data_IF_769006012661
#
_entry.id   IF_769006012661
#
_cell.length_a   1.000
_cell.length_b   1.000
_cell.length_c   1.000
_cell.angle_alpha   90.00
_cell.angle_beta   90.00
_cell.angle_gamma   90.00
#
_symmetry.space_group_name_H-M   'P 1'
#
loop_
_entity.id
_entity.type
_entity.pdbx_description
1 polymer ?
#
# COMPACT_ATOMS: atom_id res chain seq x y z
N UNK A 1 -22.78 -14.44 47.35
CA UNK A 1 -22.24 -15.16 46.94
C UNK A 1 -22.84 -15.53 45.40
N UNK A 2 -23.89 -14.10 44.82
CA UNK A 2 -24.15 -13.79 43.22
C UNK A 2 -22.96 -12.89 43.05
N UNK A 3 -22.57 -12.41 43.57
CA UNK A 3 -21.42 -11.40 42.87
C UNK A 3 -19.77 -11.97 42.06
N UNK A 4 -19.85 -12.90 42.99
CA UNK A 4 -18.36 -13.83 42.38
C UNK A 4 -18.81 -14.88 41.51
N UNK A 5 -20.05 -14.82 41.33
CA UNK A 5 -20.02 -15.85 40.40
C UNK A 5 -19.84 -14.89 39.33
N UNK A 6 -21.51 -13.93 39.08
CA UNK A 6 -21.39 -12.37 37.92
C UNK A 6 -19.59 -12.69 37.38
N UNK A 7 -19.13 -12.00 38.11
CA UNK A 7 -17.71 -12.01 37.89
C UNK A 7 -16.82 -12.65 37.15
N UNK A 8 -16.97 -14.17 37.61
CA UNK A 8 -16.41 -15.46 36.46
C UNK A 8 -17.02 -15.67 35.06
N UNK A 9 -18.51 -15.28 35.17
CA UNK A 9 -19.29 -15.79 33.87
C UNK A 9 -18.53 -14.82 32.88
N UNK A 10 -18.63 -13.09 33.61
CA UNK A 10 -17.92 -11.87 32.70
C UNK A 10 -16.83 -12.37 32.40
N UNK A 11 -16.02 -13.19 32.78
CA UNK A 11 -13.97 -13.20 32.45
C UNK A 11 -14.27 -14.31 31.35
N UNK A 12 -15.36 -15.20 31.50
CA UNK A 12 -15.29 -15.96 30.65
C UNK A 12 -15.92 -15.61 29.31
N UNK A 13 -16.81 -14.78 29.54
CA UNK A 13 -17.69 -14.47 27.97
C UNK A 13 -15.98 -13.00 27.33
N UNK A 14 -15.42 -12.68 28.17
CA UNK A 14 -14.72 -11.87 27.87
C UNK A 14 -13.55 -12.41 27.00
N UNK A 15 -12.53 -13.66 27.73
CA UNK A 15 -12.07 -14.64 27.01
C UNK A 15 -12.30 -14.87 26.09
N UNK A 16 -13.87 -15.62 26.02
CA UNK A 16 -13.87 -15.92 24.40
C UNK A 16 -14.08 -15.33 23.86
N UNK A 17 -14.96 -14.03 23.89
CA UNK A 17 -14.49 -12.33 23.18
C UNK A 17 -13.11 -12.11 22.13
N UNK A 18 -12.62 -12.04 23.32
CA UNK A 18 -10.92 -12.00 22.86
C UNK A 18 -10.21 -13.22 21.65
N UNK A 19 -10.33 -14.64 22.41
CA UNK A 19 -10.17 -15.73 21.39
C UNK A 19 -10.95 -15.41 20.09
N UNK A 20 -12.12 -14.96 19.63
CA UNK A 20 -12.74 -15.05 18.70
C UNK A 20 -12.43 -13.82 17.76
N UNK A 21 -11.77 -12.10 18.33
CA UNK A 21 -11.14 -11.12 17.62
C UNK A 21 -10.36 -11.57 16.68
N UNK A 22 -10.06 -12.00 16.08
CA UNK A 22 -8.84 -12.63 14.73
C UNK A 22 -9.83 -13.04 14.05
N UNK A 23 -11.01 -13.21 13.97
CA UNK A 23 -12.21 -13.65 12.94
C UNK A 23 -12.47 -12.10 12.25
N UNK A 24 -13.19 -12.11 11.35
CA UNK A 24 -13.43 -10.94 9.95
C UNK A 24 -14.69 -10.91 9.72
N UNK A 25 -15.51 -10.77 10.34
CA UNK A 25 -16.70 -10.53 9.92
C UNK A 25 -17.64 -10.73 9.13
N UNK A 26 -18.51 -11.14 8.26
CA UNK A 26 -18.95 -11.41 6.78
C UNK A 26 -19.54 -9.46 6.87
N UNK A 27 -19.85 -9.18 5.53
CA UNK A 27 -20.16 -9.95 4.26
C UNK A 27 -18.34 -9.89 3.49
N UNK A 28 -18.31 -10.69 2.63
CA UNK A 28 -16.53 -10.93 2.46
C UNK A 28 -17.33 -10.56 0.49
N UNK A 29 -16.24 -10.22 -0.49
CA UNK A 29 -16.60 -10.11 -1.86
C UNK A 29 -15.79 -10.76 -2.64
N UNK A 30 -16.25 -12.28 -3.15
CA UNK A 30 -15.74 -12.94 -3.91
C UNK A 30 -15.58 -12.45 -5.58
N UNK A 31 -14.18 -12.56 -6.03
CA UNK A 31 -13.93 -12.36 -7.46
C UNK A 31 -13.32 -13.50 -7.97
N UNK A 32 -14.00 -14.51 -9.09
CA UNK A 32 -13.57 -15.82 -9.54
C UNK A 32 -12.25 -14.97 -10.85
N UNK A 33 -11.36 -16.38 -10.24
CA UNK A 33 -9.93 -15.88 -11.48
C UNK A 33 -10.07 -17.29 -12.47
N UNK A 34 -10.85 -18.50 -12.21
CA UNK A 34 -10.56 -19.34 -12.86
C UNK A 34 -11.77 -20.21 -13.48
N UNK A 35 -12.23 -21.88 -14.36
CA UNK A 35 -13.13 -21.76 -14.89
C UNK A 35 -14.29 -22.16 -13.73
N UNK A 36 -15.11 -22.50 -13.84
CA UNK A 36 -16.35 -22.50 -13.23
C UNK A 36 -16.10 -23.99 -12.42
N UNK A 37 -16.20 -24.07 -10.94
CA UNK A 37 -16.20 -24.79 -10.12
C UNK A 37 -14.30 -25.75 -9.88
N UNK A 38 -13.55 -24.64 -10.13
CA UNK A 38 -12.45 -24.82 -9.96
C UNK A 38 -11.86 -24.71 -8.18
N UNK A 39 -12.44 -23.90 -7.90
CA UNK A 39 -12.51 -22.66 -6.76
C UNK A 39 -11.36 -21.95 -6.63
N UNK A 40 -11.05 -21.13 -8.10
CA UNK A 40 -9.99 -20.11 -7.79
C UNK A 40 -11.03 -18.90 -8.26
N UNK A 41 -11.14 -18.61 -6.49
CA UNK A 41 -11.47 -16.91 -6.16
C UNK A 41 -10.41 -16.23 -5.08
N UNK A 42 -10.76 -15.08 -5.51
CA UNK A 42 -9.97 -14.44 -3.99
C UNK A 42 -11.21 -13.69 -3.31
N UNK A 43 -11.12 -13.48 -2.16
CA UNK A 43 -11.47 -12.97 -1.03
C UNK A 43 -11.13 -11.96 -0.48
N UNK A 44 -12.15 -10.90 -0.48
CA UNK A 44 -11.66 -9.65 -0.05
C UNK A 44 -12.41 -8.92 0.92
N UNK A 45 -11.90 -8.69 2.33
CA UNK A 45 -13.03 -7.77 3.23
C UNK A 45 -12.90 -6.30 2.69
N UNK A 46 -14.12 -5.62 2.46
CA UNK A 46 -14.77 -4.82 1.66
C UNK A 46 -14.11 -3.40 2.79
N UNK A 47 -14.28 -3.81 4.42
CA UNK A 47 -14.02 -2.56 5.47
C UNK A 47 -12.04 -1.99 5.20
N UNK A 48 -11.25 -3.35 5.22
CA UNK A 48 -9.58 -3.43 4.96
C UNK A 48 -9.47 -3.07 3.95
N UNK A 49 -9.96 -3.10 2.44
CA UNK A 49 -9.94 -2.75 1.17
C UNK A 49 -10.48 -1.11 1.22
N UNK A 50 -11.47 -0.95 1.65
CA UNK A 50 -11.24 0.68 1.90
C UNK A 50 -10.45 1.50 2.46
N UNK A 51 -9.85 0.92 3.69
CA UNK A 51 -8.73 1.70 4.64
C UNK A 51 -7.64 1.26 3.88
N UNK A 52 -7.13 0.30 2.83
CA UNK A 52 -5.70 0.31 2.20
C UNK A 52 -5.47 1.49 0.82
N UNK A 53 -6.94 1.92 0.22
CA UNK A 53 -6.87 2.61 -0.98
C UNK A 53 -6.17 4.60 0.08
N UNK A 54 -6.66 4.75 1.14
CA UNK A 54 -5.90 5.87 1.62
C UNK A 54 -4.46 5.66 1.64
N UNK A 55 -3.76 4.91 2.29
CA UNK A 55 -2.21 4.63 2.30
C UNK A 55 -1.78 4.53 1.05
N UNK A 56 -2.52 3.88 0.15
CA UNK A 56 -1.28 3.51 -1.15
C UNK A 56 -1.39 4.64 -2.44
N UNK A 57 -2.09 5.99 -1.73
CA UNK A 57 -2.23 7.25 -2.42
C UNK A 57 -0.49 7.34 -2.97
N UNK A 58 -0.46 7.37 -4.46
CA UNK A 58 1.10 7.96 -5.05
C UNK A 58 1.51 9.02 -4.94
N UNK A 59 2.17 9.62 -4.76
CA UNK A 59 3.24 10.87 -4.64
C UNK A 59 2.58 12.01 -5.86
N UNK A 60 2.51 13.03 -5.58
CA UNK A 60 2.27 13.80 -6.44
C UNK A 60 3.00 13.55 -7.47
N UNK A 61 3.32 13.87 -9.08
CA UNK A 61 4.01 14.27 -10.15
C UNK A 61 5.01 15.14 -10.52
N UNK A 62 6.19 15.04 -10.43
CA UNK A 62 7.13 16.70 -10.58
C UNK A 62 6.46 16.73 -11.96
N UNK A 63 6.68 18.91 -11.79
CA UNK A 63 6.40 19.65 -13.29
C UNK A 63 7.33 19.18 -14.02
N UNK A 64 6.96 18.82 -15.38
CA UNK A 64 7.14 18.50 -16.58
C UNK A 64 8.66 19.64 -17.04
N UNK A 65 9.56 19.07 -17.18
CA UNK A 65 10.70 19.93 -17.95
C UNK A 65 10.61 20.12 -19.36
N UNK A 66 11.10 21.25 -20.18
CA UNK A 66 10.35 21.36 -21.49
C UNK A 66 11.84 20.40 -21.95
N UNK A 67 11.36 19.58 -23.78
CA UNK A 67 12.36 19.16 -24.00
C UNK A 67 13.71 19.49 -24.60
N UNK A 68 15.03 19.47 -23.98
CA UNK A 68 16.41 19.85 -24.77
C UNK A 68 17.31 20.08 -24.02
N UNK A 69 18.55 20.98 -24.15
CA UNK A 69 19.20 21.10 -23.59
C UNK A 69 20.77 20.23 -23.90
N UNK A 70 21.82 20.42 -23.44
CA UNK A 70 23.13 19.40 -23.71
C UNK A 70 23.01 18.29 -23.04
N UNK A 71 22.91 17.17 -23.21
CA UNK A 71 22.70 15.56 -22.23
C UNK A 71 23.84 15.83 -21.29
N UNK A 72 23.33 15.21 -20.10
CA UNK A 72 23.57 15.25 -18.39
C UNK A 72 25.46 14.32 -18.62
N UNK A 73 25.50 13.77 -19.68
CA UNK A 73 27.09 12.74 -19.57
C UNK A 73 27.89 14.22 -19.96
N UNK A 74 27.72 14.65 -20.57
CA UNK A 74 28.79 16.25 -21.15
C UNK A 74 28.89 17.49 -20.21
N UNK A 75 28.08 16.88 -19.40
CA UNK A 75 27.86 18.69 -18.39
C UNK A 75 28.43 18.59 -16.87
N UNK A 76 27.76 16.91 -16.45
CA UNK A 76 27.92 16.23 -15.31
C UNK A 76 29.61 15.14 -14.86
N UNK A 77 29.78 14.87 -14.69
CA UNK A 77 30.98 13.37 -13.86
C UNK A 77 30.24 12.91 -13.58
N UNK A 78 30.95 11.18 -13.73
CA UNK A 78 30.37 10.32 -13.35
C UNK A 78 28.97 10.07 -13.47
N UNK A 79 28.79 9.79 -14.59
CA UNK A 79 27.10 9.84 -15.22
C UNK A 79 26.88 8.38 -15.85
N UNK A 80 27.08 7.16 -15.42
CA UNK A 80 27.08 5.70 -16.04
C UNK A 80 25.97 5.24 -16.65
N UNK A 81 24.77 5.62 -16.21
CA UNK A 81 23.16 5.25 -16.70
C UNK A 81 22.52 6.94 -17.11
N UNK A 82 22.20 7.95 -16.47
CA UNK A 82 21.40 8.77 -17.13
C UNK A 82 22.02 9.86 -18.13
N UNK A 83 22.88 9.68 -18.68
CA UNK A 83 23.77 10.32 -19.66
C UNK A 83 22.83 11.09 -20.42
N UNK A 84 22.30 10.04 -21.32
CA UNK A 84 21.64 10.76 -21.96
C UNK A 84 20.27 11.59 -21.80
N UNK A 85 19.80 12.01 -20.70
CA UNK A 85 19.11 12.69 -20.22
C UNK A 85 19.54 14.34 -20.17
N UNK A 86 18.90 15.27 -20.95
CA UNK A 86 19.30 16.97 -20.84
C UNK A 86 18.74 16.99 -19.74
N UNK A 87 20.28 18.34 -19.25
CA UNK A 87 20.22 18.52 -17.75
C UNK A 87 19.43 18.59 -16.80
N UNK A 88 18.25 19.75 -17.53
CA UNK A 88 17.12 19.42 -16.78
C UNK A 88 15.81 18.37 -16.21
N UNK A 89 15.76 17.97 -17.31
CA UNK A 89 15.26 16.27 -17.26
C UNK A 89 16.25 15.42 -15.98
N UNK A 90 17.59 15.53 -16.23
CA UNK A 90 18.34 15.10 -15.28
C UNK A 90 17.93 15.52 -13.42
N UNK A 91 17.97 17.22 -13.33
CA UNK A 91 17.50 17.64 -12.25
C UNK A 91 16.25 17.17 -11.76
N UNK A 92 15.15 17.46 -12.45
CA UNK A 92 13.92 16.63 -12.32
C UNK A 92 13.93 15.36 -11.70
N UNK A 93 14.36 14.30 -12.58
CA UNK A 93 14.78 12.73 -12.03
C UNK A 93 15.48 13.04 -10.29
N UNK A 94 16.20 13.68 -10.47
CA UNK A 94 17.16 13.68 -9.29
C UNK A 94 16.53 14.17 -7.63
N UNK A 95 15.29 15.34 -8.18
CA UNK A 95 14.45 15.86 -7.23
C UNK A 95 13.74 14.57 -7.43
N UNK A 96 12.71 13.83 -7.83
CA UNK A 96 11.44 12.87 -7.48
C UNK A 96 12.60 11.83 -6.94
N UNK A 97 13.84 11.54 -7.19
CA UNK A 97 14.62 10.18 -6.37
C UNK A 97 14.22 10.82 -4.94
N UNK A 98 15.08 12.28 -4.56
CA UNK A 98 14.90 12.80 -3.13
C UNK A 98 13.44 12.36 -2.79
N UNK A 99 12.59 12.58 -3.06
CA UNK A 99 11.25 13.00 -2.54
C UNK A 99 10.47 11.48 -2.13
N UNK A 100 11.08 10.29 -2.81
CA UNK A 100 10.76 8.88 -2.70
C UNK A 100 11.24 8.43 -1.72
N UNK A 101 13.04 8.52 -1.58
CA UNK A 101 13.97 8.06 -0.68
C UNK A 101 14.29 8.55 0.37
N UNK A 102 14.21 9.90 0.09
CA UNK A 102 14.92 10.62 1.58
C UNK A 102 15.63 12.03 1.27
#
# INVERSE_FOLDING_TARGET
>A
MTSARSVSTVLAVVGAAIVLAACEPPPVNSVQRGYRGTGMAELYNPRLLATQAAINTPPVDSPMVPPGGPAASTVFKNVPVLGNLGVGEFTRLMTSMTAWVS
#
